data_IF_516323478967
#
_entry.id   IF_516323478967
#
_cell.length_a   1.000
_cell.length_b   1.000
_cell.length_c   1.000
_cell.angle_alpha   90.00
_cell.angle_beta   90.00
_cell.angle_gamma   90.00
#
_symmetry.space_group_name_H-M   'P 1'
#
loop_
_entity.id
_entity.type
_entity.pdbx_description
1 polymer ?
#
# COMPACT_ATOMS: atom_id res chain seq x y z
N UNK A 1 -11.47 30.45 16.37
CA UNK A 1 -10.71 29.75 14.83
C UNK A 1 -10.62 28.45 14.85
N UNK A 2 -9.71 28.27 16.08
CA UNK A 2 -9.47 26.81 16.19
C UNK A 2 -10.54 25.87 16.82
N UNK A 3 -11.75 25.93 17.26
CA UNK A 3 -12.72 25.74 17.68
C UNK A 3 -13.91 25.57 16.80
N UNK A 4 -13.73 26.15 15.87
CA UNK A 4 -14.61 26.28 14.72
C UNK A 4 -14.16 25.09 13.69
N UNK A 5 -13.66 24.64 13.60
CA UNK A 5 -12.83 23.67 12.58
C UNK A 5 -13.02 22.14 13.17
N UNK A 6 -13.01 21.93 13.97
CA UNK A 6 -13.59 20.49 14.93
C UNK A 6 -14.83 20.47 15.25
N UNK A 7 -15.87 21.57 15.07
CA UNK A 7 -16.98 21.39 15.08
C UNK A 7 -17.69 21.19 14.04
N UNK A 8 -16.89 21.66 13.08
CA UNK A 8 -17.39 21.34 11.54
C UNK A 8 -17.36 19.73 11.07
N UNK A 9 -16.25 19.36 11.29
CA UNK A 9 -15.85 17.71 11.24
C UNK A 9 -16.67 16.60 12.00
N UNK A 10 -17.12 17.57 13.21
CA UNK A 10 -18.01 16.68 13.94
C UNK A 10 -19.07 16.68 13.01
N UNK A 11 -19.55 18.03 12.58
CA UNK A 11 -20.68 17.90 12.21
C UNK A 11 -21.52 16.66 10.93
N UNK A 12 -20.10 16.78 10.48
CA UNK A 12 -20.40 15.68 8.68
C UNK A 12 -19.87 14.62 9.02
N UNK A 13 -19.69 14.20 10.26
CA UNK A 13 -19.46 13.00 11.34
C UNK A 13 -20.95 12.37 11.84
N UNK A 14 -21.91 13.28 12.54
CA UNK A 14 -22.83 12.69 12.92
C UNK A 14 -24.07 13.48 12.92
N UNK A 15 -24.73 14.37 12.01
CA UNK A 15 -26.21 14.53 11.74
C UNK A 15 -26.68 13.47 10.31
N UNK A 16 -27.64 13.18 10.74
CA UNK A 16 -27.86 11.51 9.82
C UNK A 16 -29.15 12.04 9.06
N UNK A 17 -30.31 13.45 9.03
CA UNK A 17 -30.98 13.78 8.32
C UNK A 17 -31.43 15.09 8.99
N UNK A 18 -32.66 15.72 8.55
CA UNK A 18 -32.36 17.26 8.07
C UNK A 18 -32.99 17.39 9.48
N UNK A 19 -33.60 16.64 10.24
CA UNK A 19 -33.69 17.07 11.88
C UNK A 19 -32.72 17.12 12.70
N UNK A 20 -31.85 16.23 12.94
CA UNK A 20 -30.23 16.64 13.30
C UNK A 20 -29.72 17.88 12.69
N UNK A 21 -29.88 18.07 11.76
CA UNK A 21 -29.30 19.09 10.75
C UNK A 21 -30.15 20.64 11.73
N UNK A 22 -30.84 20.63 11.90
CA UNK A 22 -32.17 21.86 12.40
C UNK A 22 -31.53 21.57 13.63
N UNK A 23 -31.50 20.88 14.46
CA UNK A 23 -31.30 20.58 16.07
C UNK A 23 -29.52 21.34 16.33
N UNK A 24 -29.03 20.81 15.47
CA UNK A 24 -27.62 21.61 15.50
C UNK A 24 -27.07 22.77 15.66
N UNK A 25 -27.76 23.42 14.30
CA UNK A 25 -27.66 24.73 14.54
C UNK A 25 -28.65 25.87 15.25
N UNK A 26 -29.32 24.68 15.86
CA UNK A 26 -30.08 26.18 16.60
C UNK A 26 -29.21 25.47 17.91
N UNK A 27 -28.17 24.63 18.37
CA UNK A 27 -27.21 24.62 19.14
C UNK A 27 -25.95 25.23 19.11
N UNK A 28 -25.92 25.54 17.84
CA UNK A 28 -24.70 26.36 17.53
C UNK A 28 -25.07 27.58 16.41
N UNK A 29 -25.25 28.29 16.85
CA UNK A 29 -26.02 29.47 15.76
C UNK A 29 -24.97 30.83 15.04
N UNK A 30 -23.30 29.96 15.28
CA UNK A 30 -22.11 30.89 14.91
C UNK A 30 -22.25 29.79 13.69
N UNK A 31 -22.39 28.74 13.37
CA UNK A 31 -22.38 27.74 11.80
C UNK A 31 -23.39 28.60 11.36
N UNK A 32 -24.59 29.04 11.43
CA UNK A 32 -25.57 30.01 10.41
C UNK A 32 -24.80 31.07 9.65
N UNK A 33 -23.82 31.76 10.27
CA UNK A 33 -23.36 33.07 10.10
C UNK A 33 -22.23 33.03 9.55
N UNK A 34 -21.59 31.65 9.33
CA UNK A 34 -19.96 32.07 8.32
C UNK A 34 -20.37 31.17 7.45
N UNK A 35 -21.61 31.21 6.74
CA UNK A 35 -21.97 30.73 5.34
C UNK A 35 -21.78 29.35 4.44
N UNK A 36 -23.09 28.52 4.82
CA UNK A 36 -22.86 27.53 3.83
C UNK A 36 -21.68 26.36 4.69
N UNK A 37 -21.71 25.75 5.29
CA UNK A 37 -21.35 24.23 5.57
C UNK A 37 -22.36 23.45 4.48
N UNK A 38 -21.61 22.93 3.75
CA UNK A 38 -22.42 21.99 2.37
C UNK A 38 -22.91 21.25 3.17
N UNK A 39 -24.06 20.72 4.09
CA UNK A 39 -24.12 19.08 4.66
C UNK A 39 -24.83 18.45 2.87
N UNK A 40 -23.56 17.51 3.19
CA UNK A 40 -23.73 16.60 2.04
C UNK A 40 -25.53 15.47 2.77
N UNK A 41 -26.83 15.58 1.98
CA UNK A 41 -27.60 14.69 2.15
C UNK A 41 -27.29 13.09 2.67
N UNK A 42 -28.31 12.56 3.35
CA UNK A 42 -28.14 11.34 3.60
C UNK A 42 -27.84 10.16 2.27
N UNK A 43 -28.67 10.92 1.00
CA UNK A 43 -28.58 10.59 -0.53
C UNK A 43 -26.78 10.84 -0.82
N UNK A 44 -26.30 11.95 -0.47
CA UNK A 44 -24.48 12.19 -0.95
C UNK A 44 -24.26 11.47 -0.43
N UNK A 45 -24.39 11.01 0.79
CA UNK A 45 -23.37 9.65 1.50
C UNK A 45 -23.31 8.64 0.87
N UNK A 46 -24.49 7.95 0.37
CA UNK A 46 -24.23 6.77 -0.59
C UNK A 46 -23.80 7.13 -1.47
N UNK A 47 -23.55 8.18 -2.31
CA UNK A 47 -22.79 8.36 -3.38
C UNK A 47 -21.41 8.46 -3.29
N UNK A 48 -21.09 8.83 -2.23
CA UNK A 48 -18.86 8.49 -1.71
C UNK A 48 -19.07 7.40 -2.58
N UNK A 49 -17.84 7.25 -3.34
CA UNK A 49 -16.98 6.36 -3.73
C UNK A 49 -16.02 5.22 -2.50
N UNK A 50 -16.53 4.61 -1.64
CA UNK A 50 -15.32 4.36 -0.51
C UNK A 50 -14.34 3.67 -1.04
N UNK A 51 -13.20 3.72 -0.87
CA UNK A 51 -11.96 3.33 -1.30
C UNK A 51 -12.03 1.95 -0.78
N UNK A 52 -11.64 0.57 -1.49
CA UNK A 52 -12.21 -0.51 -1.42
C UNK A 52 -10.35 -1.14 -1.13
N UNK A 53 -10.06 -1.61 0.06
CA UNK A 53 -8.40 -2.45 0.16
C UNK A 53 -8.31 -3.36 -0.97
N UNK A 54 -6.91 -2.77 -1.44
CA UNK A 54 -6.39 -3.66 -2.64
C UNK A 54 -5.96 -4.65 -2.53
N UNK A 55 -6.80 -5.23 -1.20
CA UNK A 55 -6.06 -7.12 -1.14
C UNK A 55 -6.82 -7.22 0.41
N UNK A 56 -7.59 -8.46 0.14
CA UNK A 56 -8.60 -8.58 1.24
C UNK A 56 -8.09 -9.38 2.38
N UNK A 57 -7.05 -10.75 1.46
CA UNK A 57 -6.62 -11.54 2.37
C UNK A 57 -5.21 -11.46 2.23
N UNK A 58 -4.37 -12.39 2.99
CA UNK A 58 -3.17 -12.54 2.33
C UNK A 58 -2.94 -14.37 3.46
N UNK A 59 -1.28 -14.30 2.89
CA UNK A 59 -1.09 -15.75 3.44
C UNK A 59 0.45 -15.11 4.32
N UNK A 60 0.36 -15.26 5.38
CA UNK A 60 1.97 -15.34 6.07
C UNK A 60 2.37 -16.51 5.90
N UNK A 61 3.61 -16.91 4.91
CA UNK A 61 4.64 -17.56 5.40
C UNK A 61 5.75 -17.89 6.13
N UNK A 62 5.64 -18.23 7.41
CA UNK A 62 6.60 -18.06 8.18
C UNK A 62 8.68 -18.72 7.95
N UNK A 63 9.17 -18.31 8.05
CA UNK A 63 10.74 -18.82 7.85
C UNK A 63 11.19 -19.61 9.29
N UNK A 64 11.66 -20.76 9.34
CA UNK A 64 12.21 -21.50 11.22
C UNK A 64 13.03 -21.54 10.98
N UNK A 65 14.19 -21.08 9.86
CA UNK A 65 15.42 -21.12 10.27
C UNK A 65 16.12 -20.34 8.88
N UNK A 66 17.58 -19.93 9.16
CA UNK A 66 18.39 -19.55 8.28
C UNK A 66 19.61 -20.41 8.55
N UNK A 67 20.18 -21.06 7.10
CA UNK A 67 20.94 -21.67 6.45
C UNK A 67 22.21 -21.21 5.90
N UNK A 68 23.40 -20.38 6.60
CA UNK A 68 24.21 -19.56 6.03
C UNK A 68 25.74 -20.29 6.44
N UNK A 69 25.96 -20.86 5.13
CA UNK A 69 27.92 -21.60 5.51
C UNK A 69 28.11 -22.47 6.49
N UNK A 70 26.94 -23.49 6.05
CA UNK A 70 26.80 -24.31 7.10
C UNK A 70 26.53 -24.35 8.55
N UNK A 71 26.20 -23.05 9.11
CA UNK A 71 25.34 -23.02 10.44
C UNK A 71 23.67 -22.52 10.32
N UNK A 72 23.36 -23.19 10.98
CA UNK A 72 21.87 -22.32 10.92
C UNK A 72 21.12 -21.50 11.91
N UNK A 73 21.16 -20.61 11.94
CA UNK A 73 20.50 -19.65 12.81
C UNK A 73 18.71 -19.27 12.81
N UNK A 74 18.62 -18.90 14.08
CA UNK A 74 16.97 -19.01 14.43
C UNK A 74 16.63 -17.31 13.09
N UNK A 75 15.49 -17.98 12.79
CA UNK A 75 14.55 -16.56 12.16
C UNK A 75 14.22 -15.42 12.43
N UNK A 76 14.32 -15.28 14.18
CA UNK A 76 14.66 -14.18 14.31
C UNK A 76 15.90 -13.16 13.90
N UNK A 77 16.81 -14.30 13.46
CA UNK A 77 17.59 -13.40 13.05
C UNK A 77 17.99 -12.69 11.78
N UNK A 78 16.85 -12.62 11.01
CA UNK A 78 16.28 -12.76 9.47
C UNK A 78 16.07 -11.30 8.86
N UNK A 79 17.74 -10.87 8.79
CA UNK A 79 17.04 -9.12 8.50
C UNK A 79 18.16 -9.08 7.52
N UNK A 80 17.05 -9.31 5.98
CA UNK A 80 17.68 -8.72 4.79
C UNK A 80 17.73 -7.66 4.53
N UNK A 81 18.58 -6.66 4.00
CA UNK A 81 18.94 -5.44 3.09
C UNK A 81 17.52 -5.46 2.56
N UNK A 82 17.53 -3.94 2.38
CA UNK A 82 16.27 -3.51 1.97
C UNK A 82 16.36 -3.92 0.37
N UNK A 83 17.37 -3.53 -0.25
CA UNK A 83 18.35 -4.19 -1.76
C UNK A 83 18.43 -5.67 -2.34
N UNK A 84 18.24 -6.22 -1.09
CA UNK A 84 17.17 -7.70 -0.90
C UNK A 84 16.14 -8.05 -1.26
N UNK A 85 15.31 -7.35 -0.88
CA UNK A 85 13.80 -7.79 -0.78
C UNK A 85 13.00 -8.22 -1.98
N UNK A 86 13.41 -7.40 -2.79
CA UNK A 86 12.79 -7.68 -4.48
C UNK A 86 13.50 -9.33 -5.25
N UNK A 87 14.84 -9.50 -4.55
CA UNK A 87 15.42 -11.03 -4.45
C UNK A 87 14.72 -12.37 -3.91
N UNK A 88 14.36 -11.79 -2.60
CA UNK A 88 13.69 -12.50 -1.65
C UNK A 88 12.50 -13.19 -2.84
N UNK A 89 11.79 -12.11 -2.52
CA UNK A 89 9.75 -12.05 -2.98
C UNK A 89 9.93 -12.42 -4.74
N UNK A 90 10.79 -12.48 -5.28
CA UNK A 90 10.83 -13.41 -6.37
C UNK A 90 11.50 -14.95 -6.52
N UNK A 91 12.33 -15.11 -5.43
CA UNK A 91 12.23 -16.19 -5.37
C UNK A 91 11.55 -16.79 -4.86
N UNK A 92 11.10 -16.42 -4.02
CA UNK A 92 9.60 -17.61 -3.16
C UNK A 92 8.80 -16.84 -4.40
N UNK A 93 8.20 -16.21 -5.47
CA UNK A 93 7.10 -16.39 -6.44
C UNK A 93 7.59 -17.15 -7.44
N UNK A 94 8.48 -17.46 -7.80
CA UNK A 94 9.35 -18.75 -8.41
C UNK A 94 9.07 -19.80 -7.94
N UNK A 95 9.15 -19.81 -6.89
CA UNK A 95 9.09 -21.16 -5.69
C UNK A 95 7.85 -21.85 -5.76
N UNK A 96 6.48 -20.57 -5.90
CA UNK A 96 5.57 -20.79 -5.97
C UNK A 96 4.56 -21.30 -6.84
N UNK A 97 5.47 -20.69 -8.17
CA UNK A 97 5.10 -20.67 -9.38
C UNK A 97 5.23 -22.44 -9.98
N UNK A 98 6.70 -23.01 -9.39
CA UNK A 98 7.14 -24.18 -9.43
C UNK A 98 5.69 -25.59 -9.07
N UNK A 99 6.13 -24.40 -7.88
CA UNK A 99 5.02 -25.86 -6.49
C UNK A 99 3.48 -25.76 -7.10
N UNK A 100 2.95 -25.04 -7.67
CA UNK A 100 2.15 -24.89 -8.47
C UNK A 100 1.91 -25.92 -9.66
N UNK A 101 2.78 -26.02 -10.65
CA UNK A 101 2.60 -26.74 -10.96
C UNK A 101 2.38 -26.44 -12.38
N UNK A 102 1.26 -27.29 -13.44
CA UNK A 102 0.61 -26.87 -14.76
C UNK A 102 -0.87 -25.98 -14.40
N UNK A 103 -0.07 -24.74 -15.34
CA UNK A 103 -1.70 -23.60 -15.54
C UNK A 103 -1.47 -22.60 -13.99
N UNK A 104 -0.09 -22.09 -13.60
CA UNK A 104 -0.04 -21.33 -12.54
C UNK A 104 -1.05 -20.14 -12.97
N UNK A 105 -2.28 -19.71 -11.80
CA UNK A 105 -3.14 -18.39 -11.90
C UNK A 105 -2.46 -17.21 -12.24
N UNK A 106 -3.24 -16.79 -13.16
CA UNK A 106 -2.94 -15.46 -14.01
C UNK A 106 -2.50 -14.35 -13.13
N UNK A 107 -3.56 -14.61 -12.03
CA UNK A 107 -3.29 -13.25 -10.17
C UNK A 107 -1.87 -13.73 -10.12
N UNK A 108 -1.12 -14.74 -9.86
CA UNK A 108 0.18 -15.08 -9.60
C UNK A 108 1.02 -15.30 -10.44
N UNK A 109 1.01 -15.24 -11.68
CA UNK A 109 2.05 -14.84 -12.80
C UNK A 109 1.77 -13.82 -13.46
N UNK A 110 0.84 -12.86 -13.22
CA UNK A 110 0.72 -11.69 -14.00
C UNK A 110 0.83 -11.66 -15.27
N UNK A 111 0.07 -13.01 -16.09
CA UNK A 111 -0.02 -12.87 -17.22
C UNK A 111 -1.28 -13.39 -17.24
N UNK A 112 -2.23 -12.75 -17.97
CA UNK A 112 -3.74 -12.98 -18.75
C UNK A 112 -3.90 -12.86 -20.29
N UNK A 113 -4.63 -13.94 -20.33
CA UNK A 113 -4.71 -14.29 -21.97
C UNK A 113 -5.21 -12.55 -23.25
N UNK A 114 -5.24 -13.25 -24.11
CA UNK A 114 -5.27 -11.58 -24.92
C UNK A 114 -6.78 -11.57 -24.94
N UNK A 115 -7.26 -10.40 -24.57
CA UNK A 115 -8.74 -10.14 -24.56
C UNK A 115 -9.63 -10.04 -23.43
N UNK A 116 -8.64 -10.48 -22.20
CA UNK A 116 -9.31 -10.55 -20.65
C UNK A 116 -8.65 -9.37 -20.26
N UNK A 117 -9.56 -8.47 -19.32
CA UNK A 117 -9.05 -7.31 -18.82
C UNK A 117 -8.19 -7.48 -17.36
N UNK A 118 -6.98 -6.90 -17.29
CA UNK A 118 -6.33 -7.10 -16.47
C UNK A 118 -7.04 -6.68 -15.68
N UNK A 119 -6.89 -6.93 -13.93
CA UNK A 119 -7.13 -6.57 -12.82
C UNK A 119 -6.47 -5.53 -12.34
N UNK A 120 -6.84 -4.77 -11.18
CA UNK A 120 -5.73 -3.68 -10.89
C UNK A 120 -4.59 -3.97 -10.39
N UNK A 121 -4.92 -5.04 -9.46
CA UNK A 121 -3.75 -5.83 -8.78
C UNK A 121 -3.74 -7.23 -8.76
N UNK A 122 -2.30 -7.86 -8.76
CA UNK A 122 -1.54 -9.18 -8.65
C UNK A 122 -1.82 -9.60 -7.39
N UNK A 123 -1.38 -10.77 -6.91
CA UNK A 123 -0.41 -11.08 -5.60
C UNK A 123 0.63 -10.77 -5.45
N UNK A 124 0.55 -10.12 -4.25
CA UNK A 124 1.65 -9.54 -4.06
C UNK A 124 2.82 -10.20 -2.78
N UNK A 125 3.93 -10.25 -2.90
CA UNK A 125 5.10 -10.82 -1.58
C UNK A 125 5.46 -9.56 -0.68
N UNK A 126 5.43 -9.26 0.12
CA UNK A 126 6.17 -8.78 1.14
C UNK A 126 6.97 -9.50 2.02
N UNK A 127 8.22 -8.42 2.58
CA UNK A 127 9.33 -8.95 3.33
C UNK A 127 8.73 -8.49 4.86
N UNK A 128 8.73 -9.42 5.34
CA UNK A 128 8.31 -9.28 7.40
C UNK A 128 9.03 -9.68 7.75
N UNK A 129 10.27 -8.89 7.71
CA UNK A 129 11.71 -9.31 8.44
C UNK A 129 11.75 -9.59 9.98
N UNK A 130 12.81 -9.78 11.03
CA UNK A 130 12.88 -9.07 11.95
C UNK A 130 13.09 -7.65 12.59
N UNK A 131 13.83 -6.92 11.47
CA UNK A 131 13.78 -5.66 12.00
C UNK A 131 12.49 -4.69 11.90
N UNK A 132 11.61 -5.49 10.75
CA UNK A 132 10.29 -4.65 10.78
C UNK A 132 9.12 -5.19 11.85
N UNK A 133 9.31 -6.30 12.33
CA UNK A 133 8.32 -6.89 13.78
C UNK A 133 8.86 -6.14 14.90
N UNK A 134 10.10 -6.13 14.99
CA UNK A 134 10.48 -5.38 16.34
C UNK A 134 10.18 -3.56 16.25
N UNK A 135 10.43 -3.05 14.40
CA UNK A 135 9.56 -1.47 14.48
C UNK A 135 8.26 -1.57 14.59
N UNK A 136 7.12 -2.44 13.48
CA UNK A 136 5.99 -2.21 14.00
C UNK A 136 4.87 -2.94 15.07
N UNK A 137 5.91 -3.53 16.15
CA UNK A 137 5.37 -4.25 16.75
C UNK A 137 4.07 -3.74 17.64
N UNK A 138 3.92 -2.43 17.86
CA UNK A 138 2.62 -2.10 19.12
C UNK A 138 1.93 -1.42 17.23
N UNK A 139 1.81 -1.17 16.16
CA UNK A 139 1.25 -0.82 14.92
C UNK A 139 0.24 -2.57 14.31
N UNK A 140 1.42 -3.23 14.41
CA UNK A 140 0.94 -4.76 13.69
C UNK A 140 -0.12 -5.49 14.85
N UNK A 141 -1.16 -6.58 14.19
CA UNK A 141 -1.92 -6.50 15.28
C UNK A 141 -1.19 -8.14 15.69
N UNK A 142 -1.44 -8.54 17.17
CA UNK A 142 -0.96 -9.33 17.96
C UNK A 142 -1.16 -10.92 17.60
N UNK A 143 -1.88 -11.45 16.47
CA UNK A 143 -1.51 -12.78 16.16
C UNK A 143 -1.06 -12.51 15.21
N UNK A 144 -0.74 -11.45 14.25
CA UNK A 144 0.73 -11.67 13.06
C UNK A 144 2.12 -11.44 14.11
N UNK A 145 2.60 -10.27 14.96
CA UNK A 145 3.25 -9.84 16.03
C UNK A 145 4.26 -11.38 16.35
N UNK A 146 2.88 -12.11 16.88
CA UNK A 146 3.60 -13.74 17.46
C UNK A 146 4.19 -14.81 16.54
N UNK A 147 4.12 -14.41 14.97
CA UNK A 147 4.60 -15.62 13.94
C UNK A 147 6.09 -15.45 13.99
N UNK A 148 7.08 -15.79 13.83
CA UNK A 148 8.19 -15.63 12.54
C UNK A 148 8.40 -14.78 11.81
N UNK A 149 9.71 -14.17 11.53
CA UNK A 149 9.74 -13.54 10.24
C UNK A 149 9.53 -14.34 9.33
N UNK A 150 9.43 -13.49 7.92
CA UNK A 150 8.50 -14.11 6.81
C UNK A 150 8.19 -13.55 5.80
N UNK A 151 7.48 -13.93 5.20
CA UNK A 151 6.51 -13.29 3.85
C UNK A 151 5.30 -13.44 3.81
N UNK A 152 4.80 -11.92 3.81
CA UNK A 152 3.33 -11.36 3.39
C UNK A 152 2.77 -11.56 2.19
N UNK A 153 2.28 -13.05 1.72
CA UNK A 153 1.72 -13.10 0.30
C UNK A 153 0.12 -12.29 0.39
N UNK A 154 -0.19 -11.28 -0.24
CA UNK A 154 -1.22 -10.34 -0.17
C UNK A 154 -2.11 -10.99 -1.91
N UNK A 155 -3.57 -11.43 -1.29
CA UNK A 155 -3.76 -11.53 -2.36
C UNK A 155 -5.02 -10.65 -2.57
N UNK A 156 -5.47 -10.23 -4.18
CA UNK A 156 -6.24 -9.15 -4.46
C UNK A 156 -7.62 -10.15 -4.57
N UNK A 157 -8.73 -8.82 -4.28
CA UNK A 157 -9.94 -8.94 -3.84
C UNK A 157 -11.16 -10.42 -5.74
N UNK A 158 -10.12 -10.11 -6.32
CA UNK A 158 -10.44 -10.88 -7.92
C UNK A 158 -10.11 -11.87 -7.82
N UNK A 159 -9.31 -12.83 -7.25
CA UNK A 159 -8.62 -13.96 -7.31
C UNK A 159 -9.62 -15.03 -6.93
N UNK A 160 -10.12 -15.97 -7.93
CA UNK A 160 -10.82 -17.36 -7.65
C UNK A 160 -10.84 -17.62 -6.33
N UNK A 161 -11.55 -18.37 -6.01
CA UNK A 161 -11.52 -18.98 -4.18
C UNK A 161 -10.92 -20.35 -4.72
N UNK A 162 -10.85 -20.74 -5.72
CA UNK A 162 -10.11 -22.25 -6.58
C UNK A 162 -8.70 -21.83 -5.91
N UNK A 163 -8.16 -20.82 -6.52
CA UNK A 163 -6.95 -20.59 -6.94
C UNK A 163 -6.25 -19.75 -5.22
N UNK A 164 -7.28 -19.55 -4.97
CA UNK A 164 -6.93 -18.70 -3.43
C UNK A 164 -6.43 -20.44 -2.35
N UNK A 165 -7.30 -21.32 -2.46
CA UNK A 165 -7.20 -22.61 -1.99
C UNK A 165 -5.79 -23.61 -2.38
N UNK A 166 -5.89 -23.55 -3.86
CA UNK A 166 -4.32 -24.31 -4.47
C UNK A 166 -3.24 -23.46 -4.19
N UNK A 167 -3.16 -22.18 -3.71
CA UNK A 167 -2.04 -21.17 -3.63
C UNK A 167 -1.89 -21.15 -1.63
N UNK A 168 -2.90 -21.46 -1.14
CA UNK A 168 -2.90 -21.93 0.28
C UNK A 168 -2.07 -23.26 0.46
N UNK A 169 -2.58 -24.12 -0.41
CA UNK A 169 -1.96 -25.57 -0.47
C UNK A 169 -0.92 -25.88 -0.46
N UNK A 170 -0.21 -24.72 -1.88
CA UNK A 170 1.13 -24.67 -2.46
C UNK A 170 1.85 -24.43 -1.04
N UNK A 171 1.44 -23.15 -0.39
CA UNK A 171 2.48 -22.64 0.49
C UNK A 171 2.49 -23.84 1.49
N UNK A 172 1.54 -24.38 2.13
CA UNK A 172 1.23 -25.85 3.05
C UNK A 172 2.05 -26.72 2.96
N UNK A 173 2.49 -26.62 1.47
CA UNK A 173 3.06 -28.04 0.93
C UNK A 173 5.08 -27.54 0.84
N UNK A 174 5.08 -26.06 1.05
CA UNK A 174 6.36 -25.43 0.96
C UNK A 174 6.87 -25.67 2.92
N UNK A 175 6.40 -26.24 3.78
CA UNK A 175 7.11 -26.37 5.02
C UNK A 175 8.08 -27.20 4.84
N UNK A 176 9.33 -26.42 5.20
CA UNK A 176 10.39 -27.44 5.69
C UNK A 176 11.27 -27.25 4.57
N UNK A 177 10.51 -27.07 3.27
CA UNK A 177 11.62 -26.83 2.22
C UNK A 177 12.52 -25.30 2.11
N UNK A 178 13.40 -25.71 1.05
CA UNK A 178 14.30 -24.02 1.37
C UNK A 178 14.19 -23.41 0.21
N UNK A 179 14.54 -22.35 0.47
CA UNK A 179 14.32 -21.33 -0.55
C UNK A 179 15.66 -20.20 -0.10
N UNK A 180 15.86 -20.11 -1.39
CA UNK A 180 17.23 -19.29 -2.00
C UNK A 180 16.92 -18.68 -3.49
N UNK A 181 17.97 -16.99 -3.43
CA UNK A 181 18.01 -16.50 -4.68
C UNK A 181 19.34 -16.42 -5.08
N UNK A 182 20.22 -16.92 -4.48
CA UNK A 182 21.67 -17.11 -4.94
C UNK A 182 22.16 -17.88 -4.18
N UNK A 183 23.61 -18.72 -5.03
CA UNK A 183 23.97 -20.41 -4.31
C UNK A 183 25.03 -19.32 -2.85
N UNK A 184 25.59 -18.31 -3.33
CA UNK A 184 26.60 -17.39 -2.21
C UNK A 184 25.52 -16.60 -1.05
N UNK A 185 24.17 -16.70 -1.04
CA UNK A 185 23.42 -15.91 -0.09
C UNK A 185 23.41 -17.34 0.90
N UNK A 186 22.05 -16.29 1.89
CA UNK A 186 21.90 -17.63 2.94
C UNK A 186 20.54 -18.62 2.28
N UNK A 187 20.53 -19.64 2.53
CA UNK A 187 19.21 -20.35 2.84
C UNK A 187 18.37 -20.65 3.62
N UNK A 188 16.64 -20.40 3.10
CA UNK A 188 15.76 -19.80 4.26
C UNK A 188 15.01 -20.95 4.26
N UNK A 189 14.57 -22.11 5.84
CA UNK A 189 13.62 -22.70 5.68
C UNK A 189 12.47 -22.42 6.00
N UNK A 190 11.86 -22.72 4.93
CA UNK A 190 9.94 -21.95 5.10
C UNK A 190 9.50 -22.69 6.02
N UNK A 191 8.50 -22.10 7.06
CA UNK A 191 7.81 -22.62 8.30
C UNK A 191 6.44 -22.84 7.69
N UNK A 192 5.57 -22.52 8.39
CA UNK A 192 3.99 -22.42 8.47
C UNK A 192 3.45 -21.76 7.95
N UNK A 193 2.28 -22.27 6.81
CA UNK A 193 1.41 -20.70 6.14
C UNK A 193 0.62 -20.27 7.35
N UNK A 194 -0.13 -19.33 7.65
CA UNK A 194 -1.35 -18.73 8.23
C UNK A 194 -2.10 -18.13 7.81
N UNK A 195 -3.12 -18.26 7.67
CA UNK A 195 -4.04 -17.31 6.57
C UNK A 195 -4.14 -15.66 7.67
N UNK A 196 -4.41 -14.49 6.94
CA UNK A 196 -4.42 -13.28 7.70
C UNK A 196 -5.43 -12.38 6.74
N UNK A 197 -5.76 -11.35 7.60
CA UNK A 197 -6.91 -10.79 7.09
C UNK A 197 -6.15 -9.22 6.95
N UNK A 198 -5.73 -9.13 5.24
CA UNK A 198 -5.03 -7.83 4.84
C UNK A 198 -5.71 -6.73 4.55
N UNK A 199 -6.82 -6.66 5.26
CA UNK A 199 -7.93 -5.35 5.50
C UNK A 199 -7.59 -4.65 7.00
N UNK A 200 -7.20 -6.23 7.88
CA UNK A 200 -6.73 -5.70 9.08
C UNK A 200 -5.66 -6.32 9.48
N UNK A 201 -4.75 -6.03 8.59
CA UNK A 201 -2.98 -6.44 9.09
C UNK A 201 -2.82 -5.33 10.36
N UNK A 202 -2.97 -4.30 10.12
CA UNK A 202 -2.40 -3.28 11.30
C UNK A 202 -3.75 -3.19 12.42
N UNK A 203 -3.30 -2.12 13.44
CA UNK A 203 -4.55 -2.15 14.58
C UNK A 203 -4.70 -1.11 14.26
N UNK A 204 -6.44 -0.64 14.78
CA UNK A 204 -6.46 0.15 14.55
C UNK A 204 -6.05 1.66 14.85
N UNK A 205 -5.87 2.64 14.71
CA UNK A 205 -5.29 4.00 14.84
C UNK A 205 -5.81 4.69 16.34
N UNK A 206 -4.66 4.62 17.15
CA UNK A 206 -4.80 5.18 18.51
C UNK A 206 -5.91 6.16 18.78
N UNK A 207 -6.63 6.75 19.87
CA UNK A 207 -7.63 7.46 19.87
C UNK A 207 -6.86 8.87 19.77
N UNK A 208 -6.92 10.11 18.91
CA UNK A 208 -6.15 11.78 19.22
C UNK A 208 -4.81 11.19 18.62
N UNK A 209 -4.49 9.92 17.59
CA UNK A 209 -3.70 9.80 16.09
C UNK A 209 -4.31 10.26 15.22
N UNK A 210 -3.78 10.21 14.09
CA UNK A 210 -3.87 10.39 12.81
C UNK A 210 -2.53 9.65 11.90
N UNK A 211 -3.20 8.55 10.75
CA UNK A 211 -2.62 7.75 10.60
C UNK A 211 -1.98 8.07 9.25
N UNK A 212 -0.88 8.18 8.78
CA UNK A 212 0.03 8.08 7.23
C UNK A 212 0.56 6.91 6.96
N UNK A 213 1.04 6.89 5.82
CA UNK A 213 1.66 5.66 5.14
C UNK A 213 2.99 6.55 4.59
N UNK A 214 4.03 5.62 5.14
CA UNK A 214 5.14 5.73 4.75
C UNK A 214 5.66 4.66 3.75
N UNK A 215 6.34 5.00 2.80
CA UNK A 215 6.70 3.77 1.88
C UNK A 215 7.67 3.41 1.90
N UNK A 216 8.28 1.88 1.89
CA UNK A 216 9.27 0.80 2.75
C UNK A 216 9.31 -0.16 1.49
N UNK A 217 10.50 -0.34 0.82
CA UNK A 217 11.88 0.03 1.52
C UNK A 217 11.56 1.77 0.27
N UNK A 218 11.09 2.15 -0.62
CA UNK A 218 11.01 2.53 -1.67
C UNK A 218 9.72 2.34 -2.44
N UNK A 219 8.67 3.38 -3.12
CA UNK A 219 8.11 3.11 -4.46
C UNK A 219 9.26 3.12 -5.60
N UNK A 220 9.16 2.23 -6.59
CA UNK A 220 9.76 2.65 -7.96
C UNK A 220 8.27 2.86 -8.56
N UNK A 221 8.69 4.17 -9.58
CA UNK A 221 8.30 4.81 -10.32
C UNK A 221 7.49 3.86 -12.02
N UNK A 222 6.21 3.77 -12.05
CA UNK A 222 5.76 2.87 -13.22
C UNK A 222 6.05 3.23 -14.59
N UNK A 223 7.02 4.09 -14.73
CA UNK A 223 7.11 4.64 -15.73
C UNK A 223 7.97 6.06 -15.59
N UNK A 224 9.31 6.31 -16.67
CA UNK A 224 9.84 7.30 -16.77
C UNK A 224 9.27 8.63 -17.30
N UNK A 225 10.09 9.79 -16.57
CA UNK A 225 9.38 11.42 -16.79
C UNK A 225 8.32 11.14 -17.77
N UNK A 226 7.21 11.59 -17.85
CA UNK A 226 6.82 12.12 -18.86
C UNK A 226 5.61 13.80 -19.04
N UNK A 227 6.76 14.93 -19.63
CA UNK A 227 6.20 15.62 -19.80
C UNK A 227 5.20 16.55 -20.74
N UNK A 228 4.12 16.53 -20.39
CA UNK A 228 2.76 17.24 -20.81
C UNK A 228 3.35 18.42 -21.92
N UNK A 229 4.01 18.21 -23.28
CA UNK A 229 4.56 19.44 -24.02
C UNK A 229 3.32 20.10 -24.38
N UNK A 230 1.85 19.42 -24.37
CA UNK A 230 0.75 20.60 -24.94
C UNK A 230 0.46 21.33 -23.84
N UNK A 231 0.58 21.03 -22.64
CA UNK A 231 -0.11 21.59 -21.27
C UNK A 231 0.92 22.14 -20.73
N UNK A 232 2.48 22.16 -21.71
CA UNK A 232 3.06 22.81 -20.55
C UNK A 232 4.08 21.93 -18.71
N UNK A 233 3.14 20.97 -18.53
CA UNK A 233 3.53 20.41 -17.42
C UNK A 233 4.52 19.26 -17.20
N UNK A 234 5.11 19.77 -16.16
CA UNK A 234 6.46 18.77 -15.46
C UNK A 234 5.67 17.25 -15.19
N UNK A 235 6.95 16.28 -15.15
CA UNK A 235 6.69 15.19 -14.37
C UNK A 235 7.86 15.13 -13.27
N UNK A 236 7.05 15.13 -12.11
CA UNK A 236 8.25 15.08 -10.92
C UNK A 236 7.47 13.49 -10.24
N UNK A 237 7.70 13.56 -9.23
CA UNK A 237 7.95 12.60 -8.17
C UNK A 237 6.11 12.48 -7.78
N UNK A 238 6.02 13.60 -7.52
CA UNK A 238 4.16 13.41 -7.33
C UNK A 238 3.76 13.02 -8.43
N UNK A 239 3.71 13.63 -9.32
CA UNK A 239 2.40 12.80 -10.73
C UNK A 239 3.02 11.17 -10.54
N UNK A 240 4.51 10.76 -10.39
CA UNK A 240 4.75 9.55 -10.72
C UNK A 240 4.18 8.53 -9.04
N UNK A 241 3.81 9.31 -8.35
CA UNK A 241 3.23 8.88 -6.97
C UNK A 241 1.72 8.35 -7.78
N UNK A 242 0.96 9.40 -7.97
CA UNK A 242 -0.37 9.78 -7.84
C UNK A 242 -0.91 8.56 -9.20
N UNK A 243 0.49 8.49 -10.16
CA UNK A 243 0.01 7.63 -11.40
C UNK A 243 0.68 6.40 -10.03
N UNK A 244 1.05 5.82 -9.55
CA UNK A 244 1.37 4.32 -8.70
C UNK A 244 -0.05 4.27 -7.79
N UNK A 245 -0.68 5.37 -7.39
CA UNK A 245 -2.01 4.92 -6.54
C UNK A 245 -3.15 4.94 -7.70
N UNK A 246 -2.96 5.72 -8.84
CA UNK A 246 -4.05 5.46 -9.28
C UNK A 246 -4.11 4.01 -10.08
N UNK A 247 -3.18 3.43 -9.98
CA UNK A 247 -3.12 1.99 -10.55
C UNK A 247 -3.27 0.86 -9.68
N UNK A 248 -3.17 1.09 -8.79
CA UNK A 248 -3.23 -0.04 -7.36
C UNK A 248 -5.12 0.15 -7.41
N UNK A 249 -5.78 1.18 -7.33
CA UNK A 249 -7.28 1.81 -6.90
C UNK A 249 -8.16 2.04 -8.71
N UNK A 250 -7.31 0.88 -9.66
CA UNK A 250 -7.54 1.24 -11.01
C UNK A 250 -9.23 1.52 -11.29
N UNK A 251 -9.92 0.37 -10.33
CA UNK A 251 -11.09 0.02 -10.67
C UNK A 251 -12.01 1.21 -10.01
N UNK A 252 -11.51 2.04 -9.75
CA UNK A 252 -12.11 3.03 -9.22
C UNK A 252 -11.79 4.68 -9.72
N UNK A 253 -10.40 4.68 -10.26
CA UNK A 253 -10.32 5.72 -11.20
C UNK A 253 -10.43 5.41 -12.63
N UNK A 254 -11.69 5.76 -13.43
CA UNK A 254 -11.85 5.16 -14.77
C UNK A 254 -10.84 5.66 -15.42
N UNK A 255 -10.35 4.53 -16.31
CA UNK A 255 -9.28 4.91 -17.25
C UNK A 255 -9.73 4.91 -18.55
N UNK A 256 -9.33 6.20 -19.28
CA UNK A 256 -9.89 6.08 -20.92
C UNK A 256 -8.65 4.88 -21.77
N UNK A 257 -9.54 4.21 -22.10
CA UNK A 257 -9.06 3.93 -23.08
C UNK A 257 -8.19 4.54 -24.37
N UNK A 258 -8.88 5.59 -24.37
CA UNK A 258 -8.72 6.45 -25.48
C UNK A 258 -7.60 7.25 -25.50
N UNK A 259 -6.69 7.37 -26.85
CA UNK A 259 -5.53 8.65 -26.63
C UNK A 259 -4.24 7.33 -26.68
N UNK A 260 -3.31 8.48 -26.53
CA UNK A 260 -1.73 7.68 -26.67
C UNK A 260 -1.94 7.39 -24.67
N UNK A 261 -0.47 6.70 -24.75
CA UNK A 261 -0.42 6.20 -23.32
C UNK A 261 -0.13 7.03 -22.32
N UNK A 262 0.65 8.50 -22.90
CA UNK A 262 1.28 9.29 -21.90
C UNK A 262 -0.04 10.35 -21.79
N UNK A 263 -1.21 10.44 -22.80
CA UNK A 263 -2.58 10.82 -21.99
C UNK A 263 -2.88 10.67 -21.20
N UNK A 264 -3.31 8.91 -21.21
CA UNK A 264 -3.78 8.31 -20.23
C UNK A 264 -3.44 8.04 -19.15
N UNK A 265 -1.89 7.96 -19.04
CA UNK A 265 -1.49 8.44 -17.80
C UNK A 265 -1.63 9.43 -17.02
N UNK A 266 -1.51 10.85 -17.50
CA UNK A 266 -1.80 12.66 -17.00
C UNK A 266 -3.05 12.29 -16.62
N UNK A 267 -4.07 11.96 -17.33
CA UNK A 267 -5.87 10.99 -16.48
C UNK A 267 -6.08 10.58 -15.44
N UNK A 268 -4.62 9.78 -15.49
CA UNK A 268 -4.81 9.14 -14.08
C UNK A 268 -4.41 10.21 -12.93
N UNK A 269 -3.49 10.37 -13.13
CA UNK A 269 -2.65 11.94 -12.67
C UNK A 269 -3.25 12.75 -12.36
N UNK A 270 -4.88 13.33 -13.25
CA UNK A 270 -5.37 14.25 -12.78
C UNK A 270 -6.34 13.97 -12.01
N UNK A 271 -7.50 12.86 -12.44
CA UNK A 271 -7.55 12.29 -11.70
C UNK A 271 -7.41 11.35 -10.07
N UNK A 272 -6.56 11.56 -9.99
CA UNK A 272 -5.89 11.44 -8.43
C UNK A 272 -5.76 12.78 -7.70
N UNK A 273 -5.09 13.30 -8.06
CA UNK A 273 -4.73 14.66 -7.92
C UNK A 273 -6.30 15.52 -7.48
N UNK A 274 -7.21 15.41 -8.33
CA UNK A 274 -8.50 15.73 -7.85
C UNK A 274 -9.60 15.50 -7.11
N UNK A 275 -9.21 14.20 -6.48
CA UNK A 275 -9.74 13.47 -5.46
C UNK A 275 -8.63 13.73 -3.94
N UNK A 276 -8.45 14.59 -3.77
CA UNK A 276 -7.53 15.16 -1.84
C UNK A 276 -8.44 14.58 -0.83
N UNK A 277 -9.67 14.63 -1.15
CA UNK A 277 -10.33 13.68 -0.33
C UNK A 277 -9.98 12.41 -0.32
N UNK A 278 -10.08 11.76 -0.57
CA UNK A 278 -9.27 10.47 -0.76
C UNK A 278 -7.30 10.44 -0.35
N UNK A 279 -6.73 10.84 -0.96
CA UNK A 279 -5.33 10.97 -0.90
C UNK A 279 -4.65 12.34 -1.19
N UNK A 280 -3.49 12.29 -0.12
CA UNK A 280 -2.59 13.52 -0.06
C UNK A 280 -1.58 13.25 -0.24
N UNK A 281 -0.85 13.91 -0.58
CA UNK A 281 0.72 13.16 -0.57
C UNK A 281 1.80 14.31 -0.09
N UNK A 282 2.54 14.04 1.20
CA UNK A 282 3.26 14.96 2.08
C UNK A 282 4.65 14.42 1.69
N UNK A 283 5.60 15.52 1.90
CA UNK A 283 7.33 14.97 2.23
C UNK A 283 7.82 14.06 1.14
N UNK A 284 6.97 14.35 -0.23
CA UNK A 284 7.42 13.48 -1.74
C UNK A 284 8.70 13.19 -1.75
N UNK A 285 9.58 12.66 -2.17
CA UNK A 285 11.16 12.77 -2.78
C UNK A 285 11.69 11.41 -3.36
N UNK A 286 12.64 11.77 -4.52
CA UNK A 286 13.14 11.11 -4.92
C UNK A 286 14.15 10.16 -4.16
N UNK A 287 14.37 9.06 -4.32
CA UNK A 287 15.28 8.25 -3.85
C UNK A 287 15.98 7.58 -4.48
N UNK A 288 17.40 7.93 -4.46
CA UNK A 288 18.98 7.57 -5.07
C UNK A 288 19.46 6.56 -4.04
N UNK A 289 19.88 5.04 -4.86
CA UNK A 289 20.36 4.39 -4.32
C UNK A 289 21.71 3.67 -5.49
N UNK A 290 22.74 3.48 -5.02
CA UNK A 290 23.57 2.93 -6.13
C UNK A 290 23.47 1.93 -7.11
N UNK A 291 22.58 0.59 -6.51
CA UNK A 291 21.88 -0.01 -7.66
C UNK A 291 20.51 -0.08 -7.27
N UNK A 292 19.78 1.07 -8.24
CA UNK A 292 18.37 1.04 -8.58
C UNK A 292 17.78 0.09 -9.20
N UNK A 293 18.51 -0.91 -9.97
CA UNK A 293 18.49 -2.33 -10.20
C UNK A 293 17.85 -3.17 -9.52
N UNK A 294 18.30 -3.45 -8.02
CA UNK A 294 18.06 -4.38 -6.99
C UNK A 294 16.47 -4.03 -6.31
N UNK A 295 16.25 -3.15 -6.86
CA UNK A 295 14.99 -2.89 -6.08
C UNK A 295 13.47 -3.37 -7.36
N UNK A 296 13.98 -3.74 -8.72
CA UNK A 296 12.91 -4.04 -9.29
C UNK A 296 13.50 -5.21 -9.88
N UNK A 297 12.43 -6.14 -10.17
CA UNK A 297 12.47 -7.54 -11.33
C UNK A 297 12.32 -7.09 -12.44
N UNK A 298 13.59 -7.44 -12.94
CA UNK A 298 13.75 -7.05 -14.91
C UNK A 298 13.59 -5.84 -15.18
N UNK A 299 14.66 -4.76 -14.63
CA UNK A 299 15.17 -3.75 -15.05
C UNK A 299 16.05 -4.08 -16.44
N UNK A 300 15.07 -3.41 -17.55
CA UNK A 300 15.84 -3.38 -18.26
C UNK A 300 16.81 -2.01 -18.97
N UNK A 301 17.84 -2.54 -18.95
CA UNK A 301 19.59 -1.56 -18.69
C UNK A 301 19.52 -0.20 -19.59
N UNK A 302 18.11 0.09 -20.13
CA UNK A 302 18.13 1.63 -21.04
C UNK A 302 17.01 2.08 -19.78
N UNK A 303 16.33 1.98 -19.08
CA UNK A 303 15.03 2.58 -18.64
C UNK A 303 15.92 3.01 -16.90
N UNK A 304 16.10 4.73 -16.65
CA UNK A 304 16.48 5.08 -15.58
C UNK A 304 15.27 5.23 -14.64
N UNK A 305 15.22 4.39 -13.54
CA UNK A 305 14.60 3.85 -12.54
C UNK A 305 14.62 4.95 -11.67
N UNK A 306 13.52 5.59 -11.34
CA UNK A 306 13.06 6.58 -10.30
C UNK A 306 12.66 6.09 -8.87
N UNK A 307 13.39 5.70 -7.75
CA UNK A 307 12.75 5.58 -6.39
C UNK A 307 12.10 6.72 -5.82
N UNK A 308 10.82 6.33 -4.93
CA UNK A 308 9.86 7.40 -4.51
C UNK A 308 10.07 7.11 -2.89
N UNK A 309 10.02 8.46 -2.11
CA UNK A 309 9.23 8.13 -0.98
C UNK A 309 8.48 9.48 -1.02
N UNK A 310 7.26 9.17 0.61
CA UNK A 310 6.50 10.01 0.52
C UNK A 310 5.67 9.63 2.08
N UNK A 311 5.31 10.29 2.58
CA UNK A 311 3.55 10.67 3.74
C UNK A 311 2.46 10.27 2.36
N UNK A 312 1.53 9.72 2.68
CA UNK A 312 0.53 9.52 2.01
C UNK A 312 -0.40 9.45 3.21
N UNK A 313 -1.38 10.48 3.26
CA UNK A 313 -2.67 10.48 3.55
C UNK A 313 -3.50 9.61 3.06
N UNK A 314 -4.42 8.85 3.30
CA UNK A 314 -5.27 8.23 2.73
C UNK A 314 -6.76 8.35 3.62
N UNK A 315 -7.55 9.39 3.24
CA UNK A 315 -8.73 9.78 3.95
C UNK A 315 -9.87 8.65 3.34
N UNK A 316 -10.21 7.70 4.25
CA UNK A 316 -11.58 7.16 3.57
C UNK A 316 -12.65 7.21 4.92
N UNK A 317 -13.06 7.28 4.69
CA UNK A 317 -14.99 7.12 5.84
C UNK A 317 -14.73 5.67 6.40
N UNK A 318 -14.49 4.76 5.71
CA UNK A 318 -14.18 3.57 6.02
C UNK A 318 -13.18 2.96 6.92
N UNK A 319 -13.61 2.13 8.05
CA UNK A 319 -12.22 1.53 9.44
C UNK A 319 -11.24 0.96 8.30
N UNK A 320 -11.90 0.47 7.07
CA UNK A 320 -10.48 -0.45 6.56
C UNK A 320 -9.31 -0.48 5.95
N UNK A 321 -9.20 0.84 5.43
CA UNK A 321 -7.95 1.11 4.75
C UNK A 321 -6.89 1.35 6.24
N UNK A 322 -7.48 2.44 7.00
CA UNK A 322 -6.21 2.86 8.13
C UNK A 322 -5.55 1.39 8.83
N UNK A 323 -6.55 0.26 8.78
CA UNK A 323 -5.52 -1.20 9.16
C UNK A 323 -5.04 -1.97 7.74
N UNK A 324 -5.45 -1.76 6.47
CA UNK A 324 -5.02 -2.85 5.34
C UNK A 324 -3.58 -2.53 5.30
N UNK A 325 -2.87 -3.70 4.53
CA UNK A 325 -1.92 -4.07 4.28
C UNK A 325 -2.05 -3.79 2.74
N UNK A 326 -0.90 -2.57 2.11
CA UNK A 326 -0.80 -2.32 1.15
C UNK A 326 0.27 -2.08 0.59
N UNK A 327 0.02 -1.88 -0.53
CA UNK A 327 1.80 -1.49 -1.56
C UNK A 327 1.65 -0.37 -2.96
N UNK A 328 2.35 0.17 -3.23
CA UNK A 328 2.07 1.24 -4.33
C UNK A 328 3.39 0.71 -5.21
N UNK A 329 3.72 1.36 -6.27
CA UNK A 329 4.76 1.83 -7.64
C UNK A 329 4.88 0.27 -7.84
N UNK A 330 5.91 0.10 -9.18
CA UNK A 330 5.77 -0.67 -10.02
C UNK A 330 6.46 -1.78 -9.04
N UNK A 331 7.16 -2.42 -8.28
CA UNK A 331 7.60 -3.38 -7.92
C UNK A 331 6.71 -4.09 -6.19
N UNK A 332 5.53 -3.16 -6.32
CA UNK A 332 4.63 -3.77 -5.41
C UNK A 332 4.32 -4.94 -5.61
N UNK A 333 4.33 -5.81 -6.41
CA UNK A 333 4.13 -7.27 -6.32
C UNK A 333 5.40 -8.46 -6.06
N UNK A 334 6.16 -7.77 -5.85
CA UNK A 334 7.76 -8.28 -5.56
C UNK A 334 8.41 -7.62 -4.69
N UNK A 335 8.11 -7.29 -3.02
CA UNK A 335 8.31 -6.64 -2.11
C UNK A 335 8.74 -5.13 -2.10
N UNK A 336 8.76 -4.41 -3.21
CA UNK A 336 8.61 -3.35 -2.93
C UNK A 336 7.46 -2.32 -2.54
N UNK A 337 7.75 -1.01 -2.45
CA UNK A 337 6.62 0.09 -2.11
C UNK A 337 5.41 -0.56 -0.87
N UNK A 338 5.99 -1.28 0.24
CA UNK A 338 4.97 -1.68 1.02
C UNK A 338 4.96 -0.05 2.22
N UNK A 339 3.42 -0.34 1.81
CA UNK A 339 2.72 0.99 2.96
C UNK A 339 2.90 0.57 4.55
N UNK A 340 3.58 1.37 5.36
CA UNK A 340 3.69 1.25 6.64
C UNK A 340 3.24 2.41 7.40
N UNK A 341 2.46 2.21 8.75
CA UNK A 341 2.22 3.10 9.37
C UNK A 341 2.79 4.08 9.75
N UNK A 342 2.78 5.38 9.80
CA UNK A 342 3.37 6.61 10.82
C UNK A 342 2.23 7.37 11.06
N UNK A 343 2.14 7.28 12.88
CA UNK A 343 0.73 7.85 13.46
C UNK A 343 1.39 9.26 14.29
N UNK A 344 0.54 9.67 13.77
CA UNK A 344 0.90 11.12 14.64
C UNK A 344 -0.10 11.72 15.51
N UNK A 345 0.54 12.37 16.66
CA UNK A 345 -0.86 13.40 16.96
C UNK A 345 -1.46 14.29 15.72
N UNK A 346 -2.94 14.13 16.22
CA UNK A 346 -4.20 15.15 15.68
C UNK A 346 -3.57 16.53 16.02
N UNK A 347 -2.77 17.06 16.49
CA UNK A 347 -2.34 18.15 17.19
C UNK A 347 -1.73 18.55 16.12
N UNK A 348 -0.96 17.58 15.67
CA UNK A 348 0.16 18.06 14.35
C UNK A 348 -0.21 18.02 13.44
N UNK A 349 -1.30 17.28 12.85
CA UNK A 349 -1.91 17.24 11.76
C UNK A 349 -3.02 18.69 11.58
N UNK A 350 -3.11 19.38 12.12
CA UNK A 350 -4.21 20.10 12.02
C UNK A 350 -3.92 21.56 11.24
N UNK A 351 -2.35 21.36 10.16
CA UNK A 351 -1.99 22.41 9.47
C UNK A 351 -1.27 21.51 8.35
N UNK A 352 -1.18 21.91 7.21
CA UNK A 352 -0.28 21.51 5.96
C UNK A 352 0.86 21.98 6.48
N UNK A 353 1.45 23.14 7.02
CA UNK A 353 2.54 23.82 7.43
C UNK A 353 2.77 23.52 8.70
N UNK A 354 1.95 23.26 9.49
CA UNK A 354 2.76 22.34 10.88
C UNK A 354 2.68 20.80 11.12
N UNK A 355 2.13 20.24 10.17
CA UNK A 355 2.43 19.17 9.84
C UNK A 355 3.82 18.78 9.18
N UNK A 356 4.18 19.43 8.22
CA UNK A 356 5.55 19.44 7.32
C UNK A 356 6.88 20.24 8.30
N UNK A 357 6.42 20.61 9.22
CA UNK A 357 6.95 20.78 10.10
C UNK A 357 7.61 19.77 11.45
N UNK A 358 6.40 19.64 12.12
CA UNK A 358 6.17 18.23 12.96
C UNK A 358 7.17 17.03 12.30
N UNK A 359 7.20 16.73 11.08
CA UNK A 359 7.60 15.77 10.70
C UNK A 359 8.55 14.77 11.47
N UNK A 360 9.30 13.82 12.22
CA UNK A 360 10.79 13.33 12.50
C UNK A 360 11.70 13.19 11.18
N UNK A 361 12.83 13.78 11.63
CA UNK A 361 14.01 13.62 10.78
C UNK A 361 14.72 12.41 10.01
N UNK A 362 13.69 11.21 11.13
CA UNK A 362 14.02 10.05 10.17
C UNK A 362 12.65 9.74 9.22
N UNK A 363 12.01 10.50 9.02
CA UNK A 363 10.66 10.03 7.43
C UNK A 363 11.50 11.20 7.03
N UNK A 364 11.95 12.44 7.14
CA UNK A 364 12.45 13.57 6.35
C UNK A 364 13.70 12.61 5.35
#
# INVERSE_FOLDING_TARGET
SKGILIKEILLVLFVSDKEDEQNFLNEYPLAQTEGKARYLSSAARKQREVLKAPWVMALYLEINAIACNGDIKNSSEWKPQESEFVNWAVALHRFLVKEWGIDPSPALVGKYAPGIARPANNVSIQIIDADFKQRYSQQIRDDVVKLNPGFLILIPSDMSKGDIGKLRDVCAGAEGKSLYYAPEKSTLRIGKVTTVDAEHFWKPVAPGMCRYWAVRPMAIAETRPIPDIKLHRKWGVYEALCLSIGHVWRSQYPQSSEGSREERYWNIVDAVSAKTSHFRIYNYRTVHRANMTDYVHRANGSNILHGMNALIAISDVGESLDCAAMAIGQSRHLGGGFLVPADFAVSVCQSDDDFEKGIPTWLK
#
